data_IF_872540245703
#
_entry.id   IF_872540245703
#
_cell.length_a   1.000
_cell.length_b   1.000
_cell.length_c   1.000
_cell.angle_alpha   90.00
_cell.angle_beta   90.00
_cell.angle_gamma   90.00
#
_symmetry.space_group_name_H-M   'P 1'
#
loop_
_entity.id
_entity.type
_entity.pdbx_description
1 polymer ?
#
# COMPACT_ATOMS: atom_id res chain seq x y z
N UNK A 1 -7.09 -32.53 -14.50
CA UNK A 1 -7.70 -31.47 -13.36
C UNK A 1 -6.80 -31.92 -12.28
N UNK A 2 -6.11 -31.06 -11.51
CA UNK A 2 -5.17 -31.38 -10.47
C UNK A 2 -5.96 -30.96 -9.24
N UNK A 3 -5.64 -31.91 -8.43
CA UNK A 3 -6.09 -31.64 -7.14
C UNK A 3 -5.34 -30.67 -6.15
N UNK A 4 -5.59 -29.87 -5.64
CA UNK A 4 -5.49 -29.03 -4.68
C UNK A 4 -3.80 -29.88 -4.09
N UNK A 5 -4.68 -30.93 -3.36
CA UNK A 5 -3.83 -31.61 -2.49
C UNK A 5 -2.41 -32.38 -2.88
N UNK A 6 -2.69 -32.83 -4.11
CA UNK A 6 -1.78 -33.23 -5.32
C UNK A 6 -0.15 -32.51 -5.55
N UNK A 7 -1.07 -31.12 -5.56
CA UNK A 7 0.09 -29.67 -5.51
C UNK A 7 0.66 -29.81 -4.12
N UNK A 8 0.03 -29.56 -2.84
CA UNK A 8 0.76 -29.93 -1.50
C UNK A 8 2.08 -30.59 -1.96
N UNK A 9 0.77 -32.17 -2.12
CA UNK A 9 2.08 -33.30 -1.87
C UNK A 9 3.22 -33.43 -3.06
N UNK A 10 3.21 -32.56 -3.92
CA UNK A 10 4.33 -32.37 -4.62
C UNK A 10 5.08 -31.45 -4.64
N UNK A 11 4.82 -30.43 -3.58
CA UNK A 11 5.96 -29.40 -3.33
C UNK A 11 6.55 -29.88 -2.00
N UNK A 12 5.77 -30.80 -1.06
CA UNK A 12 6.39 -31.06 0.14
C UNK A 12 7.68 -32.51 -0.13
N UNK A 13 7.47 -32.94 -1.85
CA UNK A 13 8.42 -33.55 -2.10
C UNK A 13 9.65 -32.79 -2.73
N UNK A 14 10.06 -31.70 -2.90
CA UNK A 14 11.03 -30.79 -3.60
C UNK A 14 11.95 -30.89 -2.26
N UNK A 15 13.27 -29.86 -2.64
CA UNK A 15 14.42 -29.64 -1.65
C UNK A 15 13.99 -28.39 -1.37
N UNK A 16 14.81 -27.72 0.09
CA UNK A 16 14.48 -26.76 0.65
C UNK A 16 14.26 -25.43 -0.42
N UNK A 17 15.34 -25.66 -1.38
CA UNK A 17 15.18 -24.50 -2.18
C UNK A 17 14.68 -24.42 -3.55
N UNK A 18 14.51 -25.23 -4.10
CA UNK A 18 13.10 -25.11 -4.93
C UNK A 18 11.89 -25.13 -3.87
N UNK A 19 11.42 -25.50 -3.11
CA UNK A 19 10.16 -24.89 -1.91
C UNK A 19 10.15 -23.47 -1.63
N UNK A 20 11.19 -22.97 -1.82
CA UNK A 20 11.81 -21.39 -1.74
C UNK A 20 11.19 -20.87 -3.11
N UNK A 21 12.05 -21.30 -4.18
CA UNK A 21 11.34 -20.70 -5.45
C UNK A 21 9.83 -21.15 -5.76
N UNK A 22 9.17 -21.74 -5.74
CA UNK A 22 7.51 -21.92 -5.21
C UNK A 22 7.00 -20.83 -4.72
N UNK A 23 7.40 -20.61 -3.55
CA UNK A 23 7.34 -19.56 -2.68
C UNK A 23 7.28 -18.19 -3.42
N UNK A 24 8.55 -18.29 -3.89
CA UNK A 24 8.53 -16.61 -4.70
C UNK A 24 7.64 -16.44 -5.96
N UNK A 25 7.58 -17.52 -6.79
CA UNK A 25 7.07 -17.22 -7.78
C UNK A 25 5.02 -16.92 -7.08
N UNK A 26 4.90 -17.94 -6.40
CA UNK A 26 3.51 -17.75 -6.37
C UNK A 26 2.94 -16.61 -5.52
N UNK A 27 4.40 -15.63 -4.72
CA UNK A 27 3.97 -14.25 -3.78
C UNK A 27 4.08 -13.04 -4.91
N UNK A 28 5.04 -13.75 -6.34
CA UNK A 28 5.06 -12.48 -7.12
C UNK A 28 3.51 -12.63 -8.41
N UNK A 29 3.23 -13.91 -8.78
CA UNK A 29 2.13 -14.06 -9.20
C UNK A 29 0.67 -13.39 -8.14
N UNK A 30 0.72 -13.43 -7.12
CA UNK A 30 -0.37 -12.85 -5.94
C UNK A 30 -0.70 -11.50 -6.41
N UNK A 31 1.21 -10.76 -6.21
CA UNK A 31 1.54 -9.62 -6.11
C UNK A 31 0.75 -8.86 -7.50
N UNK A 32 1.13 -9.38 -8.62
CA UNK A 32 0.56 -8.80 -10.27
C UNK A 32 -0.95 -9.47 -10.38
N UNK A 33 -1.39 -10.09 -9.56
CA UNK A 33 -3.18 -10.47 -9.58
C UNK A 33 -3.85 -8.89 -8.91
N UNK A 34 -3.07 -9.31 -7.95
CA UNK A 34 -3.65 -8.00 -6.69
C UNK A 34 -3.51 -6.58 -7.15
N UNK A 35 -1.91 -6.24 -7.73
CA UNK A 35 -2.14 -4.59 -8.80
C UNK A 35 -3.09 -4.42 -9.84
N UNK A 36 -3.62 -5.66 -10.30
CA UNK A 36 -4.40 -5.71 -11.68
C UNK A 36 -5.60 -5.49 -11.38
N UNK A 37 -6.27 -5.85 -9.57
CA UNK A 37 -7.33 -6.37 -9.01
C UNK A 37 -7.56 -4.90 -8.19
N UNK A 38 -6.68 -3.80 -8.02
CA UNK A 38 -6.77 -3.10 -6.71
C UNK A 38 -6.28 -2.08 -7.74
N UNK A 39 -6.55 -1.51 -8.75
CA UNK A 39 -6.98 -0.24 -9.47
C UNK A 39 -8.50 0.03 -8.89
N UNK A 40 -8.51 1.07 -8.23
CA UNK A 40 -9.91 1.59 -7.61
C UNK A 40 -10.61 2.63 -9.05
N UNK A 41 -11.72 1.55 -9.13
CA UNK A 41 -13.11 2.54 -10.13
C UNK A 41 -13.45 4.19 -9.63
N UNK A 42 -12.58 4.50 -9.37
CA UNK A 42 -12.59 6.60 -9.33
C UNK A 42 -13.26 6.47 -10.84
N UNK A 43 -14.51 6.65 -11.07
CA UNK A 43 -15.37 7.48 -12.01
C UNK A 43 -14.71 8.02 -12.94
N UNK A 44 -14.96 7.56 -14.22
CA UNK A 44 -15.52 8.63 -15.38
C UNK A 44 -14.17 8.63 -16.58
N UNK A 45 -14.68 8.20 -17.57
CA UNK A 45 -13.70 8.54 -18.70
C UNK A 45 -12.15 7.41 -18.74
N UNK A 46 -12.56 6.59 -19.56
CA UNK A 46 -11.82 6.24 -20.82
C UNK A 46 -10.15 6.00 -20.99
N UNK A 47 -9.97 5.12 -21.46
CA UNK A 47 -9.12 4.39 -22.04
C UNK A 47 -7.79 5.57 -22.35
N UNK A 48 -7.19 5.84 -21.40
CA UNK A 48 -5.54 5.97 -21.31
C UNK A 48 -4.84 5.42 -20.29
N UNK A 49 -3.86 4.81 -20.20
CA UNK A 49 -3.11 4.40 -19.07
C UNK A 49 -2.00 5.54 -18.82
N UNK A 50 -3.05 6.32 -17.61
CA UNK A 50 -2.13 7.28 -17.76
C UNK A 50 -0.61 7.30 -16.50
N UNK A 51 0.26 8.18 -16.94
CA UNK A 51 1.67 7.58 -16.37
C UNK A 51 1.56 8.17 -14.71
N UNK A 52 1.82 6.84 -14.05
CA UNK A 52 2.16 6.69 -12.75
C UNK A 52 2.17 8.20 -12.36
N UNK A 53 0.80 9.11 -11.71
CA UNK A 53 1.31 10.50 -11.29
C UNK A 53 3.09 10.52 -10.50
N UNK A 54 3.68 11.41 -10.76
CA UNK A 54 4.81 11.56 -9.85
C UNK A 54 4.59 12.30 -9.07
N UNK A 55 4.89 12.63 -7.78
CA UNK A 55 5.05 13.72 -6.75
C UNK A 55 5.22 15.19 -7.11
N UNK A 56 6.38 14.82 -8.42
CA UNK A 56 6.85 16.53 -8.75
C UNK A 56 5.28 16.67 -9.52
N UNK A 57 4.53 16.00 -9.90
CA UNK A 57 3.11 16.87 -10.74
C UNK A 57 2.47 17.86 -9.73
N UNK A 58 2.58 17.60 -8.76
CA UNK A 58 2.00 17.92 -7.34
C UNK A 58 2.42 19.61 -6.92
N UNK A 59 3.73 19.84 -7.56
CA UNK A 59 4.28 21.05 -7.22
C UNK A 59 3.69 22.71 -7.90
N UNK A 60 2.99 23.51 -7.12
CA UNK A 60 2.24 25.00 -7.29
C UNK A 60 1.38 24.59 -7.70
N UNK A 61 0.41 23.47 -7.35
CA UNK A 61 -1.11 23.16 -6.97
C UNK A 61 -1.38 23.70 -5.88
N UNK A 62 -1.05 24.49 -5.02
CA UNK A 62 -0.74 25.40 -4.29
C UNK A 62 -1.70 26.81 -4.06
N UNK A 63 -2.58 27.21 -4.58
CA UNK A 63 -3.22 28.77 -4.37
C UNK A 63 -2.32 29.29 -3.30
N UNK A 64 -1.65 30.42 -3.76
CA UNK A 64 -0.95 31.21 -2.86
C UNK A 64 -1.80 31.92 -2.25
N UNK A 65 -1.72 32.51 -0.90
CA UNK A 65 -1.17 31.79 0.41
C UNK A 65 -2.31 30.60 0.61
N UNK A 66 -1.92 29.21 0.93
CA UNK A 66 -2.81 28.26 1.52
C UNK A 66 -2.60 28.32 2.93
N UNK A 67 -3.35 28.88 3.68
CA UNK A 67 -3.59 29.32 4.93
C UNK A 67 -2.24 29.53 5.81
N UNK A 68 -2.05 31.21 6.54
CA UNK A 68 -0.90 31.37 6.72
C UNK A 68 -0.61 30.68 8.42
N UNK A 69 -0.99 29.24 8.68
CA UNK A 69 -0.38 28.45 9.94
C UNK A 69 1.38 28.36 9.12
N UNK A 70 2.36 28.26 10.41
CA UNK A 70 3.15 27.99 9.96
C UNK A 70 3.43 26.13 9.58
N UNK A 71 4.15 25.79 8.82
CA UNK A 71 4.32 24.36 8.90
C UNK A 71 4.81 23.63 10.07
N UNK A 72 5.39 23.62 10.87
CA UNK A 72 6.58 23.51 12.01
C UNK A 72 5.22 23.94 12.98
N UNK A 73 4.54 24.97 13.25
CA UNK A 73 3.08 24.59 14.18
C UNK A 73 2.79 23.58 13.96
N UNK A 74 1.57 23.40 12.97
CA UNK A 74 0.97 22.49 12.34
C UNK A 74 1.56 21.00 12.91
N UNK A 75 3.19 20.74 12.47
CA UNK A 75 3.45 19.38 12.70
C UNK A 75 3.46 19.34 14.06
N UNK A 76 3.77 20.36 15.09
CA UNK A 76 4.07 20.41 15.98
C UNK A 76 2.73 20.14 17.00
N UNK A 77 1.50 21.02 16.78
CA UNK A 77 0.47 20.61 17.14
C UNK A 77 -0.38 19.32 16.94
N UNK A 78 0.18 18.53 15.53
CA UNK A 78 -0.49 17.39 15.41
C UNK A 78 0.26 16.49 16.10
N UNK A 79 1.72 16.58 16.15
CA UNK A 79 2.35 15.48 17.34
C UNK A 79 2.04 15.27 18.39
N UNK A 80 1.26 16.67 19.29
CA UNK A 80 1.04 16.78 21.14
C UNK A 80 -0.56 16.13 20.89
N UNK A 81 -1.25 16.47 19.72
CA UNK A 81 -2.04 15.59 19.70
C UNK A 81 -2.67 14.16 19.66
N UNK A 82 -1.82 13.73 18.72
CA UNK A 82 -1.26 11.97 19.10
C UNK A 82 -0.42 11.48 20.18
N UNK A 83 0.37 12.27 20.72
CA UNK A 83 0.90 11.57 22.13
C UNK A 83 -0.22 12.33 23.04
N UNK A 84 -0.61 12.93 23.06
CA UNK A 84 -2.16 12.80 23.90
C UNK A 84 -3.31 12.25 24.08
N UNK A 85 -3.58 11.71 22.26
CA UNK A 85 -4.04 10.57 22.36
C UNK A 85 -3.94 9.08 23.25
N UNK A 86 -2.25 8.89 22.92
CA UNK A 86 -1.95 7.70 23.17
C UNK A 86 -1.50 7.66 24.29
N UNK A 87 -1.30 8.61 25.45
CA UNK A 87 -1.19 8.76 26.62
C UNK A 87 -3.27 8.29 27.70
N UNK A 88 -3.81 8.96 26.35
CA UNK A 88 -5.50 8.52 26.95
C UNK A 88 -5.74 8.02 27.11
N UNK A 89 -5.23 6.98 25.49
CA UNK A 89 -5.85 5.33 25.73
C UNK A 89 -4.87 4.59 26.49
N UNK A 90 -3.71 4.61 26.65
CA UNK A 90 -2.41 3.83 28.08
C UNK A 90 -3.32 4.20 29.35
N UNK A 91 -4.23 4.95 29.89
CA UNK A 91 -4.47 5.97 31.51
C UNK A 91 -6.15 4.83 31.20
N UNK A 92 -6.38 4.60 30.11
CA UNK A 92 -8.17 3.87 29.86
C UNK A 92 -8.95 4.78 29.86
N UNK A 93 -8.64 5.55 29.64
CA UNK A 93 -10.22 7.15 29.20
C UNK A 93 -10.51 7.18 27.79
#
# INVERSE_FOLDING_TARGET
>A
MTSLQQVLQDIDQLTLEEQFEVLNHTAEQLKRQAVTQNKPKRGIAEENPRPKRKWSDLKGMAPYPMMGEDAQEWVSRTRREGDEHRDRLSRGE
#
